data_IF_921718995930
#
_entry.id   IF_921718995930
#
_cell.length_a   1.000
_cell.length_b   1.000
_cell.length_c   1.000
_cell.angle_alpha   90.00
_cell.angle_beta   90.00
_cell.angle_gamma   90.00
#
_symmetry.space_group_name_H-M   'P 1'
#
loop_
_entity.id
_entity.type
_entity.pdbx_description
1 polymer ?
#
# COMPACT_ATOMS: atom_id res chain seq x y z
N UNK A 1 -1.12 29.15 -2.09
CA UNK A 1 -0.77 28.33 -1.54
C UNK A 1 -0.32 28.76 -0.08
N UNK A 2 -0.74 27.51 0.67
CA UNK A 2 -0.63 27.23 1.78
C UNK A 2 0.36 26.65 2.56
N UNK A 3 0.94 27.05 3.48
CA UNK A 3 2.28 26.41 4.16
C UNK A 3 1.95 25.65 5.37
N UNK A 4 2.90 24.58 5.75
CA UNK A 4 2.85 23.62 7.16
C UNK A 4 3.36 24.31 8.29
N UNK A 5 2.10 24.76 9.23
CA UNK A 5 2.13 25.23 10.12
C UNK A 5 4.20 25.23 10.94
N UNK A 6 4.39 23.91 11.03
CA UNK A 6 5.87 23.68 11.57
C UNK A 6 6.80 23.95 10.54
N UNK A 7 6.94 22.98 9.18
CA UNK A 7 8.02 22.44 8.37
C UNK A 7 7.94 24.24 7.17
N UNK A 8 7.07 25.00 7.65
CA UNK A 8 6.78 25.82 6.34
C UNK A 8 6.93 25.61 4.79
N UNK A 9 6.56 24.10 4.52
CA UNK A 9 7.04 23.98 3.27
C UNK A 9 5.39 24.10 2.78
N UNK A 10 5.35 24.46 1.21
CA UNK A 10 4.21 24.38 0.51
C UNK A 10 2.96 22.70 0.92
N UNK A 11 1.90 22.59 0.58
CA UNK A 11 0.58 21.97 1.63
C UNK A 11 -0.41 22.23 0.49
N UNK A 12 -1.25 21.46 0.17
CA UNK A 12 -2.48 21.29 -0.43
C UNK A 12 -3.43 20.54 -0.09
N UNK A 13 -4.36 20.70 0.30
CA UNK A 13 -5.90 20.48 0.64
C UNK A 13 -5.43 18.90 -0.22
N UNK A 14 -6.27 18.04 0.60
CA UNK A 14 -6.23 16.37 -0.29
C UNK A 14 -7.84 16.11 -0.38
N UNK A 15 -8.17 15.48 0.74
CA UNK A 15 -9.34 15.28 1.00
C UNK A 15 -9.81 15.70 2.46
N UNK A 16 -11.19 15.05 2.66
CA UNK A 16 -11.45 14.95 4.34
C UNK A 16 -12.19 13.31 4.59
N UNK A 17 -12.12 13.78 5.79
CA UNK A 17 -13.03 11.84 6.04
C UNK A 17 -13.35 12.53 8.00
N UNK A 18 -15.04 12.76 7.67
CA UNK A 18 -15.60 13.03 8.56
C UNK A 18 -15.23 14.95 9.23
N UNK A 19 -14.49 14.77 10.45
CA UNK A 19 -13.88 16.25 10.55
C UNK A 19 -12.49 16.23 10.61
N UNK A 20 -11.90 14.96 10.05
CA UNK A 20 -10.22 15.29 9.77
C UNK A 20 -10.00 15.44 8.16
N UNK A 21 -9.34 17.04 8.31
CA UNK A 21 -8.85 17.50 6.95
C UNK A 21 -7.41 16.76 6.67
N UNK A 22 -7.51 15.96 5.92
CA UNK A 22 -5.82 15.36 5.03
C UNK A 22 -5.59 16.32 3.74
N UNK A 23 -3.74 16.64 4.25
CA UNK A 23 -3.24 17.16 3.05
C UNK A 23 -2.27 16.35 2.58
N UNK A 24 -0.86 17.06 1.37
CA UNK A 24 0.25 16.50 1.25
C UNK A 24 0.73 17.32 0.62
N UNK A 25 2.29 17.41 0.95
CA UNK A 25 3.40 18.19 0.20
C UNK A 25 2.24 18.63 -1.51
N UNK A 26 2.73 20.17 -1.99
CA UNK A 26 3.23 20.21 -3.40
C UNK A 26 3.40 19.76 -4.04
N UNK A 27 5.08 19.66 -3.39
CA UNK A 27 6.43 19.09 -4.17
C UNK A 27 6.73 17.93 -3.15
N UNK A 28 7.33 16.57 -3.83
CA UNK A 28 7.28 15.50 -3.03
C UNK A 28 8.79 15.59 -2.49
N UNK A 29 9.46 16.86 -2.76
CA UNK A 29 10.55 16.68 -2.34
C UNK A 29 11.16 17.70 -1.11
N UNK A 30 9.79 18.07 -0.84
CA UNK A 30 9.22 18.74 0.62
C UNK A 30 8.80 17.96 1.52
N UNK A 31 8.76 16.39 1.09
CA UNK A 31 8.56 15.54 2.13
C UNK A 31 9.90 15.46 3.19
N UNK A 32 9.57 15.21 4.54
CA UNK A 32 10.44 15.19 5.40
C UNK A 32 11.37 13.52 5.15
N UNK A 33 12.52 13.35 5.36
CA UNK A 33 13.60 12.26 4.72
C UNK A 33 12.96 10.98 5.76
N UNK A 34 12.67 11.17 6.50
CA UNK A 34 12.00 9.81 7.11
C UNK A 34 10.44 9.01 6.58
N UNK A 35 10.16 10.01 6.29
CA UNK A 35 8.97 9.79 4.94
C UNK A 35 9.09 9.81 3.88
N UNK A 36 10.10 10.07 3.18
CA UNK A 36 10.72 9.29 1.91
C UNK A 36 11.10 8.36 2.31
N UNK A 37 11.95 7.79 3.07
CA UNK A 37 12.33 6.30 3.36
C UNK A 37 11.22 5.57 3.41
N UNK A 38 10.26 5.99 3.93
CA UNK A 38 8.45 4.57 4.72
C UNK A 38 8.22 5.01 3.09
N UNK A 39 8.45 5.96 2.33
CA UNK A 39 7.61 6.25 1.07
C UNK A 39 8.01 5.12 -0.14
N UNK A 40 9.24 4.64 0.09
CA UNK A 40 10.33 4.57 -0.51
C UNK A 40 10.14 3.14 -0.67
N UNK A 41 10.01 2.12 1.10
CA UNK A 41 9.53 0.75 1.08
C UNK A 41 8.32 0.33 0.92
N UNK A 42 7.31 1.29 1.11
CA UNK A 42 5.93 0.66 0.61
C UNK A 42 5.80 0.99 -0.24
N UNK A 43 6.56 1.92 -2.01
CA UNK A 43 6.79 1.61 -2.85
C UNK A 43 7.03 0.23 -3.66
N UNK A 44 7.93 0.07 -3.05
CA UNK A 44 8.54 -0.99 -3.62
C UNK A 44 8.01 -2.36 -2.83
N UNK A 45 7.02 -2.41 -1.89
CA UNK A 45 6.27 -3.56 -1.30
C UNK A 45 5.05 -3.58 -2.40
N UNK A 46 4.40 -2.59 -2.36
CA UNK A 46 2.99 -2.12 -3.42
C UNK A 46 3.75 -2.30 -4.86
N UNK A 47 4.55 -2.43 -5.64
CA UNK A 47 5.03 -2.93 -6.95
C UNK A 47 5.44 -4.44 -7.18
N UNK A 48 5.87 -5.01 -6.46
CA UNK A 48 5.81 -6.06 -5.64
C UNK A 48 4.56 -7.22 -5.70
N UNK A 49 3.35 -6.33 -5.00
CA UNK A 49 2.56 -6.86 -4.53
C UNK A 49 2.35 -7.63 -3.43
N UNK A 50 3.69 -7.37 -2.52
CA UNK A 50 4.34 -8.03 -1.71
C UNK A 50 4.81 -7.59 -0.25
N UNK A 51 4.75 -7.67 0.90
CA UNK A 51 5.45 -6.92 1.93
C UNK A 51 6.74 -7.58 2.27
N UNK A 52 7.61 -6.92 2.75
CA UNK A 52 9.13 -7.77 2.94
C UNK A 52 8.85 -9.00 4.03
N UNK A 53 7.79 -8.67 4.96
CA UNK A 53 7.84 -10.10 5.87
C UNK A 53 7.00 -11.05 5.33
N UNK A 54 6.01 -10.94 4.35
CA UNK A 54 5.64 -11.53 3.01
C UNK A 54 6.44 -12.80 2.47
N UNK A 55 7.06 -11.95 1.90
CA UNK A 55 8.69 -12.52 1.13
C UNK A 55 9.22 -13.69 2.13
N UNK A 56 9.83 -12.93 3.13
CA UNK A 56 11.01 -13.65 3.73
C UNK A 56 9.82 -15.06 4.14
N UNK A 57 8.92 -14.80 4.85
CA UNK A 57 7.71 -16.13 4.98
C UNK A 57 7.54 -16.82 4.26
N UNK A 58 7.59 -16.51 2.88
CA UNK A 58 7.29 -17.25 1.30
C UNK A 58 8.57 -18.05 1.28
N UNK A 59 9.48 -17.54 1.08
CA UNK A 59 11.04 -18.01 1.15
C UNK A 59 11.19 -18.97 2.12
N UNK A 60 11.15 -18.76 3.51
CA UNK A 60 11.14 -19.55 4.46
C UNK A 60 10.52 -21.14 4.36
N UNK A 61 9.46 -20.80 4.15
CA UNK A 61 8.42 -22.31 3.87
C UNK A 61 8.93 -22.52 2.22
N UNK A 62 8.91 -22.34 1.43
CA UNK A 62 9.17 -22.60 0.08
C UNK A 62 10.86 -23.52 0.40
N UNK A 63 11.55 -23.32 1.71
CA UNK A 63 12.85 -23.91 1.80
C UNK A 63 12.79 -24.96 2.92
N UNK A 64 11.48 -24.79 3.49
CA UNK A 64 10.97 -26.07 4.29
C UNK A 64 10.51 -27.59 3.41
N UNK A 65 9.62 -27.01 2.38
CA UNK A 65 8.71 -27.89 1.77
C UNK A 65 9.99 -28.59 0.83
N UNK A 66 11.00 -27.63 0.59
CA UNK A 66 12.40 -28.24 -0.66
C UNK A 66 12.56 -29.03 0.40
N UNK A 67 13.15 -28.92 1.31
CA UNK A 67 13.96 -29.95 2.43
C UNK A 67 13.34 -30.93 2.67
N UNK A 68 11.94 -31.20 2.57
CA UNK A 68 10.83 -32.18 2.76
C UNK A 68 10.81 -32.90 1.93
N UNK A 69 11.52 -32.33 0.93
CA UNK A 69 10.94 -33.19 -0.85
C UNK A 69 9.50 -32.69 -0.90
N UNK A 70 8.78 -32.09 -0.79
CA UNK A 70 7.42 -31.97 -1.19
C UNK A 70 7.63 -30.65 -2.51
N UNK A 71 8.22 -30.94 -3.28
CA UNK A 71 7.88 -30.12 -4.74
C UNK A 71 6.66 -29.37 -5.03
N UNK A 72 5.58 -30.34 -4.94
CA UNK A 72 4.22 -29.73 -5.61
C UNK A 72 3.79 -28.62 -4.57
N UNK A 73 3.99 -28.92 -3.50
CA UNK A 73 3.92 -27.56 -2.28
C UNK A 73 4.83 -26.51 -2.76
N UNK A 74 5.66 -26.49 -3.03
CA UNK A 74 7.11 -25.72 -2.92
C UNK A 74 6.68 -24.97 -4.52
N UNK A 75 6.12 -25.59 -5.34
CA UNK A 75 5.71 -25.08 -6.77
C UNK A 75 4.57 -24.42 -6.35
N UNK A 76 3.22 -25.00 -5.61
CA UNK A 76 1.92 -23.56 -5.34
C UNK A 76 2.55 -21.93 -5.17
N UNK A 77 3.66 -22.24 -4.08
CA UNK A 77 4.32 -20.64 -3.50
C UNK A 77 5.06 -20.32 -4.39
N UNK A 78 6.01 -20.71 -5.55
CA UNK A 78 6.13 -20.26 -7.07
C UNK A 78 5.60 -19.60 -7.79
N UNK A 79 4.25 -20.57 -8.09
CA UNK A 79 3.24 -19.57 -8.58
C UNK A 79 2.58 -18.69 -7.98
N UNK A 80 2.40 -18.81 -6.57
CA UNK A 80 1.69 -17.44 -6.21
C UNK A 80 2.31 -16.59 -6.18
N UNK A 81 3.90 -15.95 -5.81
CA UNK A 81 4.64 -14.97 -6.17
C UNK A 81 5.23 -14.47 -7.77
N UNK A 82 4.97 -15.78 -8.48
CA UNK A 82 4.61 -15.25 -9.95
C UNK A 82 3.42 -14.39 -9.98
N UNK A 83 2.60 -15.11 -9.89
CA UNK A 83 1.27 -14.65 -9.67
C UNK A 83 1.26 -12.72 -9.19
N UNK A 84 1.55 -12.83 -8.01
CA UNK A 84 2.00 -11.92 -7.63
C UNK A 84 2.36 -10.23 -8.19
N UNK A 85 3.66 -11.13 -8.78
CA UNK A 85 4.71 -10.54 -9.66
C UNK A 85 3.45 -9.73 -10.73
N UNK A 86 2.38 -10.34 -11.44
CA UNK A 86 2.34 -10.12 -12.59
C UNK A 86 0.95 -9.32 -12.60
N UNK A 87 0.36 -9.30 -11.50
CA UNK A 87 -1.07 -8.94 -11.14
C UNK A 87 -0.76 -7.63 -9.55
N UNK A 88 -1.76 -6.52 -10.20
CA UNK A 88 -1.68 -5.34 -9.51
C UNK A 88 -2.19 -4.44 -8.26
N UNK A 89 -1.62 -4.26 -7.78
CA UNK A 89 -1.93 -3.68 -6.31
C UNK A 89 -2.48 -4.28 -5.03
N UNK A 90 -1.51 -4.81 -4.25
CA UNK A 90 -2.07 -4.51 -2.76
C UNK A 90 -2.68 -3.87 -1.93
N UNK A 91 -4.03 -3.65 -1.83
CA UNK A 91 -4.73 -2.48 -1.39
C UNK A 91 -3.88 -2.51 0.13
N UNK A 92 -3.74 -2.60 0.91
CA UNK A 92 -2.87 -2.93 1.88
C UNK A 92 -1.90 -2.26 1.75
N UNK A 93 -0.82 -2.17 0.64
CA UNK A 93 0.37 -1.57 0.62
C UNK A 93 0.18 -0.29 0.12
N UNK A 94 -0.99 -0.11 -0.99
CA UNK A 94 -1.64 1.05 -1.50
C UNK A 94 -2.19 2.66 -0.24
N UNK A 95 -2.91 1.59 0.73
CA UNK A 95 -3.03 2.32 2.28
C UNK A 95 -2.02 2.89 2.82
N UNK A 96 -0.94 1.84 3.40
CA UNK A 96 0.12 2.02 4.43
C UNK A 96 0.85 3.20 3.15
N UNK A 97 1.32 3.08 1.89
CA UNK A 97 1.42 4.31 0.81
C UNK A 97 0.70 5.25 0.90
N UNK A 98 -0.29 5.38 0.97
CA UNK A 98 -1.04 6.54 1.24
C UNK A 98 -0.83 7.15 2.54
N UNK A 99 -0.97 6.09 3.61
CA UNK A 99 -0.56 6.93 4.80
C UNK A 99 0.87 7.45 5.28
N UNK A 100 1.93 7.73 4.38
CA UNK A 100 2.95 8.38 3.68
C UNK A 100 2.66 9.58 3.68
N UNK A 101 2.27 9.53 2.48
CA UNK A 101 1.87 10.94 1.76
C UNK A 101 0.80 11.79 2.18
N UNK A 102 -0.34 11.02 2.56
CA UNK A 102 -1.36 12.04 3.23
C UNK A 102 -1.23 12.86 4.83
N UNK A 103 -1.20 13.57 5.51
CA UNK A 103 -1.49 13.98 6.46
C UNK A 103 -2.18 14.44 7.41
N UNK A 104 -2.56 15.01 8.47
CA UNK A 104 -3.37 15.98 9.29
C UNK A 104 -2.29 17.09 9.63
N UNK A 105 -2.78 18.39 9.72
CA UNK A 105 -1.89 19.48 9.82
C UNK A 105 -1.33 19.67 11.09
N UNK A 106 -1.11 18.56 12.28
CA UNK A 106 -0.99 19.00 13.55
C UNK A 106 -0.15 17.19 13.81
N UNK A 107 0.09 16.41 12.72
CA UNK A 107 0.63 15.10 12.69
C UNK A 107 2.32 15.75 12.64
N UNK A 108 2.88 15.05 13.36
CA UNK A 108 4.07 15.00 13.43
C UNK A 108 5.46 14.56 12.09
N UNK A 109 5.61 15.30 11.36
CA UNK A 109 6.00 14.99 10.26
C UNK A 109 7.40 14.63 9.70
N UNK A 110 8.06 14.99 11.07
CA UNK A 110 9.75 14.33 10.83
C UNK A 110 10.02 13.11 10.64
N UNK A 111 8.92 12.24 11.74
CA UNK A 111 9.01 10.49 11.81
C UNK A 111 8.08 10.02 11.16
N UNK A 112 7.71 9.10 11.30
CA UNK A 112 6.42 7.98 10.64
C UNK A 112 6.23 7.10 11.85
N UNK A 113 5.10 7.51 12.80
CA UNK A 113 4.69 6.72 13.92
C UNK A 113 3.48 5.38 13.31
N UNK A 114 4.72 4.38 13.39
CA UNK A 114 3.33 3.24 12.68
C UNK A 114 2.24 2.98 13.44
N UNK A 115 2.59 3.62 14.33
CA UNK A 115 0.64 3.62 15.65
C UNK A 115 -0.28 4.43 14.89
N UNK A 116 0.39 5.28 15.18
CA UNK A 116 -0.31 6.85 14.54
C UNK A 116 -1.06 6.57 12.85
N UNK A 117 -0.38 5.87 11.68
CA UNK A 117 -0.50 5.74 10.74
C UNK A 117 -1.69 4.25 10.53
N UNK A 118 -1.39 3.56 11.12
CA UNK A 118 -2.54 2.38 11.41
C UNK A 118 -3.63 2.94 11.83
N UNK A 119 -3.83 4.15 12.59
CA UNK A 119 -5.53 4.60 12.51
C UNK A 119 -5.63 5.68 11.32
N UNK A 120 -4.74 5.88 10.75
CA UNK A 120 -5.28 6.45 9.25
C UNK A 120 -5.07 5.18 8.33
N UNK A 121 -4.83 4.32 8.01
CA UNK A 121 -5.04 3.38 7.08
C UNK A 121 -6.44 2.97 7.46
N UNK A 122 -7.29 2.56 9.30
CA UNK A 122 -8.41 2.45 9.57
C UNK A 122 -9.81 3.45 8.85
N UNK A 123 -8.90 4.63 9.13
CA UNK A 123 -9.82 5.26 8.70
C UNK A 123 -9.86 5.41 7.14
N UNK A 124 -8.82 5.43 5.77
CA UNK A 124 -8.68 5.38 4.84
C UNK A 124 -9.79 4.51 4.59
N UNK A 125 -9.55 2.78 5.15
CA UNK A 125 -10.34 1.91 5.08
C UNK A 125 -12.10 1.84 4.96
N UNK A 126 -12.64 3.14 5.62
CA UNK A 126 -13.99 3.75 5.86
C UNK A 126 -14.52 4.56 4.42
N UNK A 127 -13.37 4.46 3.51
CA UNK A 127 -14.33 5.64 2.36
C UNK A 127 -14.38 4.39 1.25
N UNK A 128 -15.16 4.74 0.17
CA UNK A 128 -15.37 3.79 -0.32
C UNK A 128 -13.99 3.47 -1.79
N UNK A 129 -13.84 2.08 -1.54
CA UNK A 129 -12.29 1.99 -2.19
C UNK A 129 -12.37 2.64 -3.71
N UNK A 130 -13.32 3.07 -4.73
CA UNK A 130 -12.81 3.76 -5.80
C UNK A 130 -12.85 5.05 -5.47
N UNK A 131 -13.36 5.98 -4.82
CA UNK A 131 -13.49 7.62 -4.16
C UNK A 131 -11.79 7.37 -3.39
N UNK A 132 -11.36 6.69 -2.78
CA UNK A 132 -10.64 6.22 -2.45
C UNK A 132 -9.27 6.63 -3.14
N UNK A 133 -9.11 5.56 -3.91
CA UNK A 133 -7.96 5.39 -4.95
C UNK A 133 -7.89 5.80 -6.77
N UNK A 134 -9.09 5.80 -7.05
CA UNK A 134 -9.25 6.47 -8.43
C UNK A 134 -9.69 8.08 -8.18
N UNK A 135 -10.44 8.38 -7.54
CA UNK A 135 -10.91 10.33 -7.54
C UNK A 135 -9.70 10.91 -6.77
N UNK A 136 -8.75 10.15 -5.71
CA UNK A 136 -7.52 10.73 -5.00
C UNK A 136 -6.51 10.56 -5.22
N UNK A 137 -5.41 11.43 -5.45
CA UNK A 137 -4.12 11.29 -5.95
C UNK A 137 -3.04 10.32 -6.20
N UNK A 138 -3.79 9.14 -6.19
CA UNK A 138 -2.89 7.72 -6.55
C UNK A 138 -2.84 7.83 -8.07
N UNK A 139 -3.49 8.81 -8.68
CA UNK A 139 -3.75 9.51 -10.14
C UNK A 139 -2.38 10.34 -10.43
N UNK A 140 -1.52 10.76 -9.47
CA UNK A 140 -0.01 11.81 -9.12
C UNK A 140 0.56 10.33 -8.59
N UNK A 141 0.42 8.79 -7.60
CA UNK A 141 1.24 8.54 -7.26
C UNK A 141 1.99 7.14 -8.37
N UNK A 142 0.76 7.20 -9.29
CA UNK A 142 0.95 5.90 -9.99
C UNK A 142 0.39 6.13 -11.64
N UNK A 143 0.57 7.45 -12.33
CA UNK A 143 -0.25 8.06 -13.75
C UNK A 143 -0.20 7.30 -14.68
N UNK A 144 0.18 5.88 -14.42
CA UNK A 144 0.83 5.01 -15.96
C UNK A 144 -0.69 4.03 -15.89
N UNK A 145 -1.65 3.90 -14.84
CA UNK A 145 -1.90 2.38 -14.85
C UNK A 145 -3.42 1.75 -14.56
N UNK A 146 -4.57 3.72 -14.31
CA UNK A 146 -5.81 4.04 -14.00
C UNK A 146 -6.64 4.33 -15.38
N UNK A 147 -6.18 3.96 -16.39
CA UNK A 147 -7.11 4.36 -17.48
C UNK A 147 -7.98 2.53 -17.85
N UNK A 148 -8.55 2.43 -16.96
CA UNK A 148 -9.37 1.19 -17.20
C UNK A 148 -11.01 1.79 -17.09
N UNK A 149 -11.72 2.45 -18.39
CA UNK A 149 -13.27 3.04 -18.44
C UNK A 149 -14.22 1.71 -17.65
N UNK A 150 -14.31 0.98 -17.06
CA UNK A 150 -14.73 -0.33 -16.80
C UNK A 150 -14.59 -0.91 -15.53
N UNK A 151 -15.70 -1.04 -15.22
CA UNK A 151 -16.10 -2.03 -13.38
C UNK A 151 -15.20 -2.24 -12.65
N UNK A 152 -14.32 -1.15 -12.19
CA UNK A 152 -12.70 -0.99 -11.55
C UNK A 152 -13.20 -1.65 -10.24
N UNK A 153 -14.21 -1.23 -10.06
CA UNK A 153 -14.85 -2.17 -8.44
C UNK A 153 -14.51 -3.34 -8.04
N UNK A 154 -15.03 -4.27 -9.34
CA UNK A 154 -15.10 -5.51 -9.38
C UNK A 154 -13.82 -5.92 -10.09
N UNK A 155 -13.36 -5.53 -10.16
CA UNK A 155 -11.76 -5.67 -10.67
C UNK A 155 -10.92 -5.67 -9.50
N UNK A 156 -11.17 -4.72 -8.76
CA UNK A 156 -10.58 -3.89 -7.22
C UNK A 156 -10.76 -5.59 -6.46
N UNK A 157 -12.44 -5.32 -6.41
CA UNK A 157 -12.65 -6.79 -5.25
C UNK A 157 -12.06 -8.15 -5.56
N UNK A 158 -12.06 -8.52 -6.93
CA UNK A 158 -11.78 -9.55 -7.31
C UNK A 158 -10.28 -9.76 -7.09
N UNK A 159 -9.23 -9.14 -7.43
CA UNK A 159 -7.65 -8.76 -6.86
C UNK A 159 -7.76 -9.22 -5.54
N UNK A 160 -8.69 -8.19 -4.91
CA UNK A 160 -8.51 -8.23 -3.04
C UNK A 160 -9.01 -9.59 -2.52
N UNK A 161 -10.27 -10.17 -3.35
CA UNK A 161 -10.24 -11.98 -3.10
C UNK A 161 -8.82 -12.93 -3.55
N UNK A 162 -8.59 -12.52 -4.28
CA UNK A 162 -7.52 -13.62 -4.65
C UNK A 162 -6.47 -13.28 -4.20
N UNK A 163 -5.70 -11.90 -4.03
CA UNK A 163 -4.91 -11.81 -2.99
C UNK A 163 -4.86 -12.31 -1.22
N UNK A 164 -6.51 -12.54 -0.86
CA UNK A 164 -6.84 -12.80 0.36
C UNK A 164 -6.59 -14.45 0.40
N UNK A 165 -6.76 -14.80 -0.70
CA UNK A 165 -6.54 -16.76 -1.22
C UNK A 165 -5.27 -16.80 -1.01
N UNK A 166 -4.35 -16.33 -1.62
CA UNK A 166 -3.32 -16.65 -1.78
C UNK A 166 -2.70 -16.63 -0.14
N UNK A 167 -2.68 -15.57 0.48
CA UNK A 167 -2.22 -14.95 1.77
C UNK A 167 -2.87 -16.55 2.77
N UNK A 168 -3.80 -16.66 2.41
CA UNK A 168 -4.40 -17.99 3.02
C UNK A 168 -3.83 -19.33 3.29
N UNK A 169 -3.50 -19.50 2.13
CA UNK A 169 -2.92 -20.36 1.57
C UNK A 169 -1.16 -20.13 1.77
N UNK A 170 -0.74 -19.28 1.70
CA UNK A 170 0.55 -19.37 2.41
C UNK A 170 0.72 -19.43 3.63
N UNK A 171 -0.40 -19.28 4.63
CA UNK A 171 -0.67 -19.50 5.82
C UNK A 171 -0.71 -20.71 6.25
N UNK A 172 -1.47 -21.23 5.83
CA UNK A 172 -1.89 -22.60 5.77
C UNK A 172 -1.11 -24.22 5.42
N UNK A 173 0.33 -23.76 4.45
CA UNK A 173 0.70 -24.42 4.56
C UNK A 173 2.15 -24.70 5.76
N UNK A 174 2.22 -25.71 5.79
CA UNK A 174 2.89 -26.32 7.44
C UNK A 174 4.26 -26.27 6.90
#
# INVERSE_FOLDING_TARGET
>A
MKLHPKLKKSIKKAFVIGDKTFYQFEHALDMPVARWHFAGLYKEEADRGLSRVELDQALAQMKNLLNAGDLVSAGAIVNELQYRNKYLYDLELMYKLASVVFFELDEELTEYDSSYNAHKINLFKTLPMDGFFFDLPMKHLMPFQLNSGGDTQNILRVMQERLNLGRKILAEIP
#
